data_IF_558730191008
#
_entry.id   IF_558730191008
#
_cell.length_a   1.000
_cell.length_b   1.000
_cell.length_c   1.000
_cell.angle_alpha   90.00
_cell.angle_beta   90.00
_cell.angle_gamma   90.00
#
_symmetry.space_group_name_H-M   'P 1'
#
loop_
_entity.id
_entity.type
_entity.pdbx_description
1 polymer ?
#
# COMPACT_ATOMS: atom_id res chain seq x y z
N UNK A 1 -15.93 -3.13 24.01
CA UNK A 1 -15.84 -3.23 22.22
C UNK A 1 -15.02 -1.51 22.47
N UNK A 2 -13.94 -1.66 21.85
CA UNK A 2 -13.50 0.00 22.17
C UNK A 2 -13.69 0.51 20.50
N UNK A 3 -14.84 0.99 20.16
CA UNK A 3 -15.24 1.48 18.72
C UNK A 3 -14.45 2.47 18.33
N UNK A 4 -13.78 3.60 19.14
CA UNK A 4 -13.07 4.75 18.90
C UNK A 4 -11.85 3.91 18.68
N UNK A 5 -10.99 2.66 18.98
CA UNK A 5 -9.75 2.66 18.67
C UNK A 5 -10.04 1.76 17.32
N UNK A 6 -10.91 1.33 16.88
CA UNK A 6 -11.37 0.12 15.99
C UNK A 6 -11.60 1.66 15.06
N UNK A 7 -11.82 2.51 15.09
CA UNK A 7 -11.94 3.78 14.07
C UNK A 7 -10.56 4.37 13.68
N UNK A 8 -10.24 4.52 14.54
CA UNK A 8 -8.65 5.14 14.71
C UNK A 8 -7.47 3.94 13.96
N UNK A 9 -7.71 2.65 13.85
CA UNK A 9 -6.90 1.95 13.22
C UNK A 9 -7.45 1.60 11.41
N UNK A 10 -8.73 1.94 11.32
CA UNK A 10 -9.24 2.19 10.22
C UNK A 10 -8.71 3.27 9.04
N UNK A 11 -8.69 4.53 10.34
CA UNK A 11 -8.11 5.96 9.08
C UNK A 11 -7.22 5.59 9.27
N UNK A 12 -6.17 4.62 9.64
CA UNK A 12 -4.77 4.74 9.67
C UNK A 12 -4.74 4.24 8.45
N UNK A 13 -5.15 2.65 8.47
CA UNK A 13 -5.17 2.30 7.47
C UNK A 13 -5.69 2.94 5.92
N UNK A 14 -6.54 3.64 5.85
CA UNK A 14 -6.93 4.79 4.88
C UNK A 14 -6.06 5.68 4.09
N UNK A 15 -5.15 6.23 5.63
CA UNK A 15 -4.24 7.11 5.49
C UNK A 15 -2.62 6.14 5.02
N UNK A 16 -2.73 5.26 5.56
CA UNK A 16 -0.99 4.49 4.91
C UNK A 16 -1.78 3.79 3.55
N UNK A 17 -2.67 3.55 2.48
CA UNK A 17 -2.93 3.79 1.09
C UNK A 17 -2.94 5.03 0.04
N UNK A 18 -3.64 6.08 1.18
CA UNK A 18 -3.79 7.05 0.24
C UNK A 18 -2.57 7.82 0.26
N UNK A 19 -1.34 7.63 1.21
CA UNK A 19 -0.15 8.77 1.42
C UNK A 19 0.73 7.95 0.40
N UNK A 20 0.44 6.50 0.12
CA UNK A 20 1.80 5.70 -0.75
C UNK A 20 0.74 5.88 -2.28
N UNK A 21 -0.10 5.69 -2.64
CA UNK A 21 -0.88 6.57 -3.84
C UNK A 21 -0.84 7.75 -4.37
N UNK A 22 -0.48 8.56 -3.49
CA UNK A 22 -0.36 9.54 -3.31
C UNK A 22 1.42 10.28 -3.35
N UNK A 23 2.44 9.26 -2.99
CA UNK A 23 3.69 9.52 -3.20
C UNK A 23 3.95 10.75 -1.66
N UNK A 24 3.00 10.55 -1.02
CA UNK A 24 3.27 11.25 0.46
C UNK A 24 4.61 11.04 1.21
N UNK A 25 5.56 10.50 0.98
CA UNK A 25 6.44 9.49 2.06
C UNK A 25 6.86 10.06 3.10
N UNK A 26 6.70 10.88 3.59
CA UNK A 26 6.96 11.71 5.26
C UNK A 26 5.85 11.69 5.76
N UNK A 27 4.36 11.77 5.41
CA UNK A 27 3.17 11.17 5.71
C UNK A 27 2.87 9.84 5.61
N UNK A 28 3.33 8.67 4.69
CA UNK A 28 3.19 7.45 4.70
C UNK A 28 3.98 6.85 5.64
N UNK A 29 5.55 7.58 5.96
CA UNK A 29 6.48 7.12 7.11
C UNK A 29 5.30 7.13 8.14
N UNK A 30 4.92 8.27 8.57
CA UNK A 30 4.22 8.52 9.67
C UNK A 30 3.11 7.46 10.37
N UNK A 31 2.89 6.64 9.16
CA UNK A 31 1.78 5.34 9.45
C UNK A 31 2.27 4.17 10.14
N UNK A 32 3.33 3.92 9.82
CA UNK A 32 4.49 3.07 10.60
C UNK A 32 5.00 3.46 11.27
N UNK A 33 5.11 2.35 12.40
CA UNK A 33 5.99 2.08 14.00
C UNK A 33 7.69 1.60 13.34
N UNK A 34 8.21 3.00 13.85
CA UNK A 34 9.57 2.57 13.84
C UNK A 34 10.16 1.72 13.27
N UNK A 35 9.85 0.55 14.07
CA UNK A 35 9.99 -1.19 14.27
C UNK A 35 9.35 -1.87 13.32
N UNK A 36 8.91 -1.55 12.42
CA UNK A 36 7.47 -1.65 11.59
C UNK A 36 8.04 -2.93 10.79
N UNK A 37 7.23 -3.92 10.53
CA UNK A 37 7.99 -5.12 9.55
C UNK A 37 7.00 -5.32 8.14
N UNK A 38 7.28 -5.43 6.98
CA UNK A 38 6.56 -5.31 5.63
C UNK A 38 6.83 -6.75 5.18
N UNK A 39 5.88 -7.50 4.54
CA UNK A 39 6.12 -8.57 3.77
C UNK A 39 4.84 -8.62 2.44
N UNK A 40 5.57 -8.20 1.40
CA UNK A 40 4.88 -8.10 0.55
C UNK A 40 4.68 -9.47 -0.62
N UNK A 41 3.38 -10.22 -0.82
CA UNK A 41 3.71 -11.37 -1.28
C UNK A 41 3.48 -11.05 -2.83
N UNK A 42 3.71 -9.97 -3.79
CA UNK A 42 3.28 -9.55 -5.10
C UNK A 42 4.55 -10.49 -5.99
N UNK A 43 4.02 -11.31 -6.73
CA UNK A 43 4.60 -11.99 -7.99
C UNK A 43 5.49 -11.26 -9.23
N UNK A 44 5.18 -10.06 -9.24
CA UNK A 44 5.43 -9.04 -10.30
C UNK A 44 6.63 -8.67 -9.74
N UNK A 45 7.47 -8.93 -8.53
CA UNK A 45 8.68 -7.87 -8.06
C UNK A 45 9.47 -9.97 -7.74
N UNK A 46 8.44 -10.92 -8.14
CA UNK A 46 9.62 -12.35 -8.30
C UNK A 46 9.19 -12.81 -6.24
N UNK A 47 10.52 -12.86 -5.85
CA UNK A 47 10.61 -13.57 -4.45
C UNK A 47 9.96 -12.32 -3.73
N UNK A 48 8.70 -12.98 -2.25
CA UNK A 48 8.34 -12.67 -1.46
C UNK A 48 9.12 -11.52 -0.67
N UNK A 49 9.12 -9.62 -0.53
CA UNK A 49 9.73 -9.21 -0.65
C UNK A 49 9.69 -8.87 1.52
N UNK A 50 11.03 -8.94 1.86
CA UNK A 50 11.13 -8.69 3.68
C UNK A 50 11.90 -7.50 4.13
N UNK A 51 11.01 -6.09 4.67
CA UNK A 51 11.10 -4.80 4.55
C UNK A 51 11.83 -5.15 6.01
N UNK A 52 12.29 -4.50 6.76
CA UNK A 52 12.44 -4.20 8.49
C UNK A 52 12.64 -3.04 8.93
N UNK A 53 12.03 -2.26 9.33
CA UNK A 53 11.83 -0.72 9.84
C UNK A 53 11.19 -0.19 9.15
N UNK A 54 10.82 1.23 9.48
CA UNK A 54 9.90 2.23 9.10
C UNK A 54 10.62 2.81 7.56
N UNK A 55 11.93 2.78 8.43
CA UNK A 55 12.70 3.54 7.11
C UNK A 55 12.93 3.10 6.06
N UNK A 56 13.08 1.86 5.76
CA UNK A 56 13.54 0.59 4.89
C UNK A 56 12.47 0.47 4.14
N UNK A 57 11.02 0.45 4.74
CA UNK A 57 9.90 0.33 4.20
C UNK A 57 9.90 1.50 2.97
N UNK A 58 9.74 2.75 3.49
CA UNK A 58 9.75 3.90 3.39
C UNK A 58 10.47 4.18 1.89
N UNK A 59 12.31 4.28 2.15
CA UNK A 59 12.44 4.10 1.01
C UNK A 59 12.41 3.00 -0.22
N UNK A 60 12.32 1.68 -0.15
CA UNK A 60 11.89 0.78 -1.22
C UNK A 60 10.72 1.35 -1.61
N UNK A 61 9.40 1.93 -1.06
CA UNK A 61 8.43 2.25 -2.24
C UNK A 61 8.47 3.28 -2.40
N UNK A 62 9.49 4.43 -1.97
CA UNK A 62 10.21 5.78 -2.62
C UNK A 62 10.52 5.52 -4.24
N UNK A 63 11.61 4.48 -4.26
CA UNK A 63 12.30 4.39 -5.18
C UNK A 63 11.96 3.42 -6.24
N UNK A 64 10.58 2.35 -5.11
CA UNK A 64 9.89 1.66 -6.37
C UNK A 64 8.37 2.31 -7.35
N UNK A 65 7.87 3.24 -6.56
CA UNK A 65 7.14 3.62 -6.72
C UNK A 65 7.18 5.37 -7.59
N UNK A 66 8.20 5.42 -8.34
CA UNK A 66 8.19 6.69 -8.61
C UNK A 66 7.25 7.35 -9.73
N UNK A 67 7.48 8.67 -10.56
CA UNK A 67 6.37 8.93 -11.54
C UNK A 67 5.82 7.93 -11.85
N UNK A 68 6.76 7.06 -12.86
CA UNK A 68 6.51 6.68 -13.85
C UNK A 68 5.48 5.29 -13.50
N UNK A 69 4.97 5.13 -12.19
CA UNK A 69 4.01 4.02 -11.42
C UNK A 69 3.08 4.77 -10.91
N UNK A 70 2.13 4.49 -11.74
CA UNK A 70 0.45 4.98 -11.11
C UNK A 70 0.26 3.97 -10.26
N UNK A 71 -0.06 4.03 -9.16
CA UNK A 71 -1.23 2.91 -8.14
C UNK A 71 -2.51 3.54 -7.80
N UNK A 72 -3.36 2.49 -7.50
CA UNK A 72 -4.59 3.12 -6.90
C UNK A 72 -4.31 1.48 -6.03
N UNK A 73 -4.68 1.62 -4.76
CA UNK A 73 -5.36 0.52 -3.24
C UNK A 73 -6.76 0.86 -2.92
N UNK A 74 -7.71 -0.20 -2.93
CA UNK A 74 -8.73 -0.29 -2.12
C UNK A 74 -8.65 -1.09 -1.12
N UNK A 75 -8.61 -0.98 0.15
CA UNK A 75 -9.31 -1.54 1.43
C UNK A 75 -10.66 -1.34 2.08
N UNK A 76 -11.22 -2.44 1.97
CA UNK A 76 -12.00 -3.11 2.57
C UNK A 76 -12.74 -4.18 3.08
N UNK A 77 -13.72 -3.91 4.15
CA UNK A 77 -14.46 -5.01 4.91
C UNK A 77 -13.47 -5.64 5.96
N UNK A 78 -12.82 -4.30 6.73
CA UNK A 78 -11.97 -4.67 7.67
C UNK A 78 -12.41 -5.96 8.73
N UNK A 79 -12.03 -6.64 9.13
CA UNK A 79 -11.85 -7.48 10.41
C UNK A 79 -11.24 -7.42 11.71
N UNK A 80 -11.51 -6.25 12.63
CA UNK A 80 -10.53 -5.29 13.39
C UNK A 80 -10.75 -6.17 14.82
N UNK A 81 -10.11 -6.19 15.78
CA UNK A 81 -9.69 -6.84 17.01
C UNK A 81 -8.57 -5.99 17.23
N UNK A 82 -9.03 -5.13 18.59
CA UNK A 82 -8.36 -4.34 19.59
C UNK A 82 -8.22 -5.22 21.02
N UNK A 83 -6.82 -5.06 21.07
CA UNK A 83 -6.74 -5.83 23.07
C UNK A 83 -5.68 -4.67 23.55
N UNK A 84 -6.20 -3.42 24.27
CA UNK A 84 -5.73 -2.58 25.16
C UNK A 84 -4.88 -1.81 23.63
N UNK A 85 -3.73 -1.71 24.00
CA UNK A 85 -2.47 -0.92 23.49
C UNK A 85 -2.25 -1.27 22.00
N UNK A 86 -3.21 -2.61 21.46
CA UNK A 86 -2.64 -3.24 20.72
C UNK A 86 -3.61 -3.70 19.95
N UNK A 87 -3.86 -3.98 18.56
CA UNK A 87 -4.69 -4.67 17.33
C UNK A 87 -4.45 -5.38 16.17
N UNK A 88 -4.98 -6.44 15.83
CA UNK A 88 -4.94 -6.78 15.08
C UNK A 88 -6.15 -6.50 13.40
N UNK A 89 -5.70 -6.55 12.33
CA UNK A 89 -6.68 -6.34 11.56
C UNK A 89 -6.93 -7.27 10.00
N UNK A 90 -7.57 -7.31 9.24
CA UNK A 90 -7.58 -8.07 8.22
C UNK A 90 -8.32 -7.53 7.28
N UNK A 91 -7.97 -7.28 6.19
CA UNK A 91 -8.77 -6.33 5.20
C UNK A 91 -8.56 -6.80 3.68
N UNK A 92 -9.86 -6.91 2.88
CA UNK A 92 -9.76 -7.34 1.73
C UNK A 92 -9.45 -5.92 0.96
N UNK A 93 -8.43 -6.17 -0.05
CA UNK A 93 -7.96 -5.60 -1.12
C UNK A 93 -7.79 -5.43 -2.64
N UNK A 94 -7.58 -4.33 -3.58
CA UNK A 94 -7.56 -4.71 -4.58
C UNK A 94 -6.76 -3.14 -5.31
N UNK A 95 -6.15 -3.77 -6.35
CA UNK A 95 -4.84 -2.65 -6.82
C UNK A 95 -4.54 -2.70 -8.28
N UNK A 96 -4.55 -1.52 -8.84
CA UNK A 96 -3.78 -1.23 -10.28
C UNK A 96 -3.07 -0.19 -10.24
N UNK A 97 -1.91 -1.10 -10.93
CA UNK A 97 -0.54 -0.41 -11.19
C UNK A 97 0.11 -0.10 -12.71
N UNK A 98 -0.10 0.81 -13.20
CA UNK A 98 0.64 1.18 -14.59
C UNK A 98 1.76 1.78 -14.14
N UNK A 99 2.37 0.44 -14.84
CA UNK A 99 4.00 0.67 -14.76
C UNK A 99 3.67 1.62 -16.33
N UNK A 100 4.48 2.75 -16.69
CA UNK A 100 4.09 3.03 -17.96
C UNK A 100 5.92 3.11 -19.01
N UNK A 101 6.82 2.97 -17.63
CA UNK A 101 8.29 2.67 -18.01
C UNK A 101 8.58 1.02 -18.56
N UNK A 102 7.48 0.36 -17.76
CA UNK A 102 7.52 -1.02 -18.64
C UNK A 102 6.63 -1.79 -19.39
N UNK A 103 5.70 -0.68 -19.37
CA UNK A 103 4.51 -0.59 -20.73
C UNK A 103 3.99 -2.00 -20.40
N UNK A 104 3.64 -1.82 -18.97
CA UNK A 104 2.07 -3.16 -18.49
C UNK A 104 1.23 -2.30 -17.03
N UNK A 105 -0.21 -2.54 -17.34
CA UNK A 105 -0.48 -2.57 -16.51
C UNK A 105 -1.01 -4.53 -15.29
N UNK A 106 -1.06 -3.94 -14.15
CA UNK A 106 -0.95 -5.19 -13.25
C UNK A 106 -1.75 -4.57 -12.26
N UNK A 107 -3.27 -5.65 -12.19
CA UNK A 107 -4.10 -5.87 -11.26
C UNK A 107 -3.98 -7.23 -10.36
N UNK A 108 -4.67 -6.66 -9.36
CA UNK A 108 -4.24 -7.65 -8.16
C UNK A 108 -5.71 -7.73 -7.27
N UNK A 109 -5.84 -8.88 -6.54
CA UNK A 109 -6.76 -8.61 -5.21
C UNK A 109 -6.27 -9.73 -4.01
N UNK A 110 -6.57 -9.71 -2.67
CA UNK A 110 -6.01 -10.47 -2.18
C UNK A 110 -6.56 -9.70 -0.64
N UNK A 111 -5.93 -10.51 0.34
CA UNK A 111 -6.45 -9.81 2.36
C UNK A 111 -4.78 -9.23 2.52
N UNK A 112 -4.77 -8.58 3.26
CA UNK A 112 -3.83 -8.02 4.35
C UNK A 112 -4.30 -8.41 5.62
N UNK A 113 -3.15 -8.59 6.44
CA UNK A 113 -2.98 -8.97 7.59
C UNK A 113 -1.84 -8.05 8.28
N UNK A 114 -2.58 -7.11 9.35
CA UNK A 114 -2.39 -6.16 10.03
C UNK A 114 -1.76 -5.89 11.47
N UNK A 115 -0.84 -5.80 11.88
CA UNK A 115 -0.67 -5.86 13.49
C UNK A 115 -0.62 -4.17 13.32
N UNK A 116 -1.25 -3.47 14.77
CA UNK A 116 -0.82 -2.11 15.06
C UNK A 116 -0.74 -2.36 16.94
N UNK A 117 -0.06 -1.03 16.89
CA UNK A 117 0.29 -0.55 18.53
C UNK A 117 -0.21 0.72 18.61
N UNK A 118 -0.37 1.24 19.63
CA UNK A 118 -1.03 2.83 19.78
C UNK A 118 0.28 2.87 20.92
N UNK A 119 1.04 4.16 19.84
CA UNK A 119 2.66 4.38 20.55
C UNK A 119 2.08 5.65 21.60
N UNK A 120 3.05 5.92 22.22
CA UNK A 120 3.32 6.65 23.46
C UNK A 120 2.95 8.02 23.09
N UNK A 121 2.69 8.44 22.07
CA UNK A 121 2.14 10.07 21.25
C UNK A 121 0.66 9.71 21.31
N UNK A 122 0.38 8.63 21.60
CA UNK A 122 -1.19 8.75 21.57
C UNK A 122 -1.77 8.23 20.05
N UNK A 123 -0.53 7.53 19.24
CA UNK A 123 -0.87 7.74 17.83
C UNK A 123 -1.52 6.04 17.23
N UNK A 124 -1.78 5.53 16.82
CA UNK A 124 -1.85 4.13 16.29
C UNK A 124 -1.15 4.01 15.02
N UNK A 125 -0.04 3.13 15.24
CA UNK A 125 0.86 2.82 13.69
C UNK A 125 0.86 1.34 13.09
N UNK A 126 1.10 0.84 12.44
CA UNK A 126 1.00 -0.07 11.71
C UNK A 126 2.62 -0.89 12.33
N UNK A 127 2.97 -1.89 13.27
CA UNK A 127 3.94 -2.81 13.60
C UNK A 127 4.09 -3.91 12.65
N UNK A 128 3.30 -4.34 12.11
CA UNK A 128 3.72 -5.24 11.20
C UNK A 128 2.39 -5.32 10.02
N UNK A 129 2.79 -5.34 8.43
CA UNK A 129 1.74 -5.37 7.62
C UNK A 129 2.29 -6.69 6.39
N UNK A 130 1.46 -7.42 6.20
CA UNK A 130 1.43 -8.65 5.09
C UNK A 130 0.11 -8.43 4.02
N UNK A 131 0.45 -8.94 2.97
CA UNK A 131 -0.88 -9.61 2.33
C UNK A 131 -0.53 -11.03 1.65
N UNK A 132 -1.30 -11.79 1.26
CA UNK A 132 -1.49 -12.80 0.33
C UNK A 132 -2.77 -12.44 -0.70
N UNK A 133 -2.11 -12.60 -2.14
CA UNK A 133 -3.13 -12.65 -3.10
C UNK A 133 -3.79 -13.91 -3.57
N UNK A 134 -4.75 -13.68 -3.68
CA UNK A 134 -6.32 -13.99 -4.41
C UNK A 134 -5.56 -14.47 -5.83
N UNK A 135 -5.27 -13.21 -6.51
CA UNK A 135 -4.69 -13.60 -8.19
C UNK A 135 -4.24 -12.14 -8.09
N UNK A 136 -2.98 -12.25 -9.07
CA UNK A 136 -2.54 -11.13 -9.43
C UNK A 136 -2.47 -11.58 -11.10
N UNK A 137 -2.47 -10.64 -12.00
CA UNK A 137 -2.52 -10.46 -13.50
C UNK A 137 -1.88 -9.08 -14.24
N UNK A 138 -1.26 -9.70 -15.28
CA UNK A 138 -0.38 -8.32 -15.95
C UNK A 138 -0.73 -8.81 -16.68
N UNK A 139 -0.49 -7.30 -17.75
CA UNK A 139 -0.85 -7.12 -19.19
C UNK A 139 -0.09 -6.16 -20.18
N UNK A 140 0.59 -6.92 -21.05
CA UNK A 140 1.50 -5.45 -21.72
C UNK A 140 0.63 -5.11 -22.58
N UNK A 141 0.64 -3.46 -22.42
CA UNK A 141 0.11 -2.39 -23.28
C UNK A 141 0.77 -2.60 -24.18
N UNK A 142 1.41 -2.89 -25.17
CA UNK A 142 1.95 -3.18 -26.34
C UNK A 142 0.70 -4.50 -27.41
N UNK A 143 -0.18 -5.19 -26.52
CA UNK A 143 -0.62 -6.05 -26.66
C UNK A 143 -2.26 -5.28 -26.76
N UNK A 144 -2.29 -4.34 -26.39
CA UNK A 144 -3.63 -3.69 -26.15
C UNK A 144 -3.89 -2.35 -26.94
N UNK A 145 -3.14 -2.35 -27.94
CA UNK A 145 -3.30 -0.97 -28.62
C UNK A 145 -4.70 -0.24 -28.51
N UNK A 146 -5.86 -0.64 -28.26
CA UNK A 146 -6.98 0.35 -27.54
C UNK A 146 -6.92 1.19 -26.25
N UNK A 147 -5.87 0.20 -25.60
CA UNK A 147 -5.70 1.29 -24.39
C UNK A 147 -4.76 2.54 -24.36
N UNK A 148 -5.56 3.54 -23.47
CA UNK A 148 -4.82 4.98 -24.11
C UNK A 148 -4.84 5.36 -22.12
N UNK A 149 -3.84 5.76 -21.61
CA UNK A 149 -3.98 6.44 -20.39
C UNK A 149 -3.57 7.39 -20.93
N UNK A 150 -5.12 8.42 -20.65
CA UNK A 150 -5.51 10.46 -20.55
C UNK A 150 -5.05 11.17 -19.93
N UNK A 151 -4.39 10.40 -18.77
CA UNK A 151 -3.90 11.23 -17.76
C UNK A 151 -3.02 10.41 -16.71
N UNK A 152 -2.00 10.95 -16.12
CA UNK A 152 -1.01 10.57 -15.29
C UNK A 152 -0.66 11.84 -14.29
N UNK A 153 -1.49 12.20 -13.30
CA UNK A 153 -0.82 13.23 -12.38
C UNK A 153 0.88 13.31 -12.11
N UNK A 154 1.12 12.52 -12.16
CA UNK A 154 2.68 12.43 -12.13
C UNK A 154 3.81 12.89 -13.29
N UNK A 155 2.81 12.69 -14.65
CA UNK A 155 3.37 13.18 -15.81
C UNK A 155 4.02 14.93 -15.66
N UNK A 156 4.86 15.00 -15.94
CA UNK A 156 5.62 16.28 -16.78
C UNK A 156 5.20 16.93 -17.65
N UNK A 157 4.51 17.94 -17.61
CA UNK A 157 3.40 18.11 -19.00
C UNK A 157 5.03 18.18 -20.28
N UNK A 158 4.14 17.87 -21.44
CA UNK A 158 4.72 17.49 -22.41
C UNK A 158 5.12 19.69 -23.08
N UNK A 159 6.36 20.23 -23.00
CA UNK A 159 6.01 21.49 -23.61
C UNK A 159 5.47 21.44 -25.11
N UNK A 160 4.35 22.34 -25.34
CA UNK A 160 3.31 22.12 -26.58
C UNK A 160 3.95 23.04 -27.38
#
# INVERSE_FOLDING_TARGET
>A
MDLAAIEAVRQLKYRYFRTLDLKRWDEFADTLATDAAGRYGTHALGEPLTLDGRDAITAFMRENLGPAVVTTHIANHPEITVNGETATGSWAFEDTVIATEYGVLIRGAGYYTDSYRLDPDGRWRITATSYQRIYESMQALSDTPSYQLLSNMWATPTPK
#
